data_IF_010564265045
#
_entry.id   IF_010564265045
#
_cell.length_a   1.000
_cell.length_b   1.000
_cell.length_c   1.000
_cell.angle_alpha   90.00
_cell.angle_beta   90.00
_cell.angle_gamma   90.00
#
_symmetry.space_group_name_H-M   'P 1'
#
loop_
_entity.id
_entity.type
_entity.pdbx_description
1 polymer ?
#
# COMPACT_ATOMS: atom_id res chain seq x y z
N UNK A 1 -11.56 44.60 -3.37
CA UNK A 1 -10.98 44.16 -4.53
C UNK A 1 -10.77 42.67 -4.34
N UNK A 2 -11.20 41.59 -5.58
CA UNK A 2 -11.47 40.38 -5.75
C UNK A 2 -9.85 39.77 -5.47
N UNK A 3 -9.83 38.64 -4.27
CA UNK A 3 -8.69 37.62 -4.17
C UNK A 3 -8.61 37.57 -5.79
N UNK A 4 -6.80 37.06 -5.66
CA UNK A 4 -6.36 36.71 -6.99
C UNK A 4 -6.80 35.08 -7.67
N UNK A 5 -7.05 34.53 -8.49
CA UNK A 5 -7.49 33.32 -8.88
C UNK A 5 -6.22 32.11 -8.39
N UNK A 6 -6.60 31.42 -7.56
CA UNK A 6 -5.75 30.18 -7.26
C UNK A 6 -5.24 29.59 -8.43
N UNK A 7 -3.72 29.85 -9.02
CA UNK A 7 -2.74 29.27 -9.72
C UNK A 7 -2.50 27.89 -9.54
N UNK A 8 -3.54 26.85 -9.92
CA UNK A 8 -2.77 25.42 -10.34
C UNK A 8 -1.80 25.18 -11.49
N UNK A 9 -1.67 26.00 -12.52
CA UNK A 9 -0.49 25.78 -13.17
C UNK A 9 0.95 25.89 -12.76
N UNK A 10 1.26 26.69 -11.77
CA UNK A 10 2.59 26.65 -10.99
C UNK A 10 3.15 25.45 -9.91
N UNK A 11 2.19 24.82 -9.81
CA UNK A 11 2.02 23.59 -8.84
C UNK A 11 2.27 22.55 -10.00
N UNK A 12 1.96 22.37 -10.74
CA UNK A 12 2.12 21.34 -12.20
C UNK A 12 3.21 21.76 -12.53
N UNK A 13 3.93 22.46 -13.35
CA UNK A 13 5.46 23.04 -13.36
C UNK A 13 6.36 22.53 -12.37
N UNK A 14 6.15 22.47 -10.51
CA UNK A 14 7.56 22.06 -9.82
C UNK A 14 7.70 20.45 -10.13
N UNK A 15 6.55 19.84 -9.91
CA UNK A 15 6.60 17.92 -9.77
C UNK A 15 6.23 17.27 -10.98
N UNK A 16 6.34 18.32 -11.85
CA UNK A 16 6.57 17.10 -13.37
C UNK A 16 8.25 16.63 -13.79
N UNK A 17 8.94 17.45 -13.45
CA UNK A 17 10.19 16.47 -13.44
C UNK A 17 10.44 15.75 -12.43
N UNK A 18 9.85 15.25 -11.43
CA UNK A 18 10.14 14.33 -10.11
C UNK A 18 9.17 13.07 -11.05
N UNK A 19 7.75 13.44 -11.52
CA UNK A 19 6.92 12.14 -12.38
C UNK A 19 7.81 11.72 -13.41
N UNK A 20 8.42 12.72 -14.48
CA UNK A 20 9.42 12.26 -15.54
C UNK A 20 10.58 11.42 -15.37
N UNK A 21 11.30 11.66 -14.08
CA UNK A 21 12.51 11.04 -13.83
C UNK A 21 11.75 9.71 -13.40
N UNK A 22 11.23 9.50 -13.26
CA UNK A 22 10.56 8.26 -11.99
C UNK A 22 10.04 7.28 -13.60
N UNK A 23 9.40 8.01 -14.50
CA UNK A 23 9.14 7.25 -15.77
C UNK A 23 10.08 7.12 -17.00
N UNK A 24 11.49 7.82 -17.14
CA UNK A 24 12.87 7.72 -17.58
C UNK A 24 13.52 6.44 -16.55
N UNK A 25 13.16 5.99 -15.17
CA UNK A 25 13.87 5.10 -15.10
C UNK A 25 12.56 3.86 -14.47
N UNK A 26 12.09 3.49 -15.07
CA UNK A 26 11.06 2.48 -15.27
C UNK A 26 10.49 2.67 -13.41
N UNK A 27 10.79 3.46 -12.86
CA UNK A 27 10.34 3.13 -11.22
C UNK A 27 8.44 4.09 -11.19
N UNK A 28 8.01 2.76 -10.54
CA UNK A 28 6.80 2.63 -9.71
C UNK A 28 6.81 3.85 -8.65
N UNK A 29 5.90 4.53 -8.76
CA UNK A 29 5.49 5.48 -7.33
C UNK A 29 4.65 5.14 -6.63
N UNK A 30 4.97 4.95 -4.87
CA UNK A 30 3.32 4.47 -4.42
C UNK A 30 3.97 5.39 -3.27
N UNK A 31 2.35 5.64 -2.59
CA UNK A 31 1.80 6.43 -1.38
C UNK A 31 1.71 4.86 -0.18
N UNK A 32 2.29 5.26 0.84
CA UNK A 32 1.97 4.68 2.14
C UNK A 32 1.16 5.64 2.97
N UNK A 33 0.14 6.26 2.94
CA UNK A 33 -0.40 7.11 4.15
C UNK A 33 -0.15 6.38 5.70
N UNK A 34 0.02 7.19 6.39
CA UNK A 34 0.16 6.67 8.14
C UNK A 34 -1.20 5.87 8.53
N UNK A 35 -1.13 5.16 9.33
CA UNK A 35 -1.94 4.17 9.88
C UNK A 35 -3.18 4.75 10.21
N UNK A 36 -3.61 6.13 10.61
CA UNK A 36 -4.60 7.26 10.98
C UNK A 36 -5.24 7.39 9.73
N UNK A 37 -5.35 6.47 8.37
CA UNK A 37 -6.05 6.66 7.59
C UNK A 37 -7.09 5.40 7.86
N UNK A 38 -8.13 5.35 8.08
CA UNK A 38 -8.99 4.65 8.67
C UNK A 38 -10.68 5.03 8.36
N UNK A 39 -10.64 4.21 7.09
CA UNK A 39 -12.30 4.46 5.97
C UNK A 39 -12.94 3.72 6.50
N UNK A 40 -12.59 2.67 7.64
CA UNK A 40 -13.35 1.63 8.49
C UNK A 40 -14.04 1.88 9.49
N UNK A 41 -13.68 3.03 9.68
CA UNK A 41 -13.80 3.76 11.01
C UNK A 41 -15.63 4.25 11.36
N UNK A 42 -15.90 3.77 12.76
CA UNK A 42 -17.27 4.17 13.05
C UNK A 42 -17.42 5.52 13.54
N UNK A 43 -16.44 6.35 14.13
CA UNK A 43 -16.41 7.80 14.16
C UNK A 43 -16.10 8.33 12.57
N UNK A 44 -17.23 9.30 11.87
CA UNK A 44 -17.45 9.79 10.55
C UNK A 44 -16.55 10.41 10.56
N UNK A 45 -16.41 11.63 11.60
CA UNK A 45 -14.83 12.55 11.45
C UNK A 45 -13.28 11.45 11.22
N UNK A 46 -12.97 10.69 11.83
CA UNK A 46 -11.99 9.87 11.24
C UNK A 46 -12.31 9.13 9.81
N UNK A 47 -13.18 9.03 9.40
CA UNK A 47 -13.50 8.68 7.66
C UNK A 47 -13.45 10.17 7.55
N UNK A 48 -13.69 10.95 7.00
CA UNK A 48 -13.96 12.32 6.83
C UNK A 48 -12.54 12.88 6.43
N UNK A 49 -11.74 12.48 8.04
CA UNK A 49 -10.37 13.09 7.29
C UNK A 49 -9.41 12.27 6.47
N UNK A 50 -9.79 10.77 7.04
CA UNK A 50 -9.24 9.75 6.10
C UNK A 50 -9.17 10.05 4.40
N UNK A 51 -10.30 10.17 3.78
CA UNK A 51 -10.94 10.93 2.49
C UNK A 51 -9.69 11.63 2.19
N UNK A 52 -9.88 13.10 3.40
CA UNK A 52 -9.10 14.28 2.79
C UNK A 52 -7.60 14.17 3.04
N UNK A 53 -7.19 13.39 3.46
CA UNK A 53 -5.79 12.98 3.17
C UNK A 53 -5.58 12.01 2.07
N UNK A 54 -6.41 11.10 1.86
CA UNK A 54 -6.24 10.21 0.59
C UNK A 54 -6.36 11.56 -0.76
N UNK A 55 -7.26 12.36 -0.62
CA UNK A 55 -7.52 12.86 -1.42
C UNK A 55 -6.25 13.67 -1.67
N UNK A 56 -5.42 14.45 -0.82
CA UNK A 56 -4.10 15.19 -1.14
C UNK A 56 -3.33 14.05 -1.66
N UNK A 57 -3.29 12.57 -1.51
CA UNK A 57 -2.13 11.38 -2.16
C UNK A 57 -2.43 11.53 -3.02
N UNK A 58 -3.88 11.39 -3.85
CA UNK A 58 -4.49 11.26 -5.27
C UNK A 58 -3.66 12.32 -5.99
N UNK A 59 -4.01 13.73 -5.13
CA UNK A 59 -3.85 14.81 -6.51
C UNK A 59 -2.20 14.90 -6.45
N UNK A 60 -1.37 14.59 -5.19
CA UNK A 60 -0.17 14.20 -5.17
C UNK A 60 0.16 13.78 -6.45
N UNK A 61 0.06 12.14 -6.83
CA UNK A 61 -0.04 11.27 -7.92
C UNK A 61 -0.22 11.88 -9.15
N UNK A 62 -1.55 12.78 -9.36
CA UNK A 62 -1.88 13.23 -10.41
C UNK A 62 -0.91 14.49 -10.84
N UNK A 63 -0.02 15.45 -9.60
CA UNK A 63 1.05 16.06 -10.02
C UNK A 63 2.18 15.68 -10.64
N UNK A 64 2.53 14.56 -9.98
CA UNK A 64 3.69 13.63 -10.70
C UNK A 64 3.17 12.90 -11.57
N UNK A 65 2.25 13.31 -12.64
CA UNK A 65 2.08 12.69 -13.94
C UNK A 65 1.92 10.97 -13.46
N UNK A 66 1.67 10.52 -12.80
CA UNK A 66 1.32 9.09 -12.24
C UNK A 66 0.09 8.78 -13.23
N UNK A 67 -0.33 7.56 -13.59
CA UNK A 67 -1.12 6.44 -14.17
C UNK A 67 -2.51 6.52 -12.61
N UNK A 68 -3.27 6.77 -13.58
CA UNK A 68 -4.71 6.21 -12.69
C UNK A 68 -4.75 4.84 -12.37
N UNK A 69 -4.21 3.95 -11.82
CA UNK A 69 -4.04 2.72 -11.45
C UNK A 69 -2.85 2.25 -10.74
N UNK A 70 -3.41 0.82 -10.26
CA UNK A 70 -2.44 0.55 -9.13
C UNK A 70 -1.21 0.43 -9.54
N UNK A 71 -0.79 0.68 -10.55
CA UNK A 71 0.75 1.11 -11.13
C UNK A 71 0.98 2.00 -9.98
N UNK A 72 0.76 3.12 -9.90
CA UNK A 72 0.86 3.78 -8.93
C UNK A 72 0.20 4.26 -7.79
N UNK A 73 -0.26 3.06 -6.92
CA UNK A 73 -0.75 2.32 -5.82
C UNK A 73 -0.88 4.03 -4.36
N UNK A 74 -1.90 3.74 -3.83
CA UNK A 74 -1.92 4.69 -2.61
C UNK A 74 -2.30 3.01 -1.64
N UNK A 75 -1.41 2.47 -0.53
CA UNK A 75 -1.19 1.34 0.19
C UNK A 75 -1.86 1.76 1.38
N UNK A 76 -2.78 1.36 2.13
CA UNK A 76 -3.51 1.44 3.44
C UNK A 76 -3.50 0.35 4.37
N UNK A 77 -3.79 0.56 5.40
CA UNK A 77 -4.67 -0.97 6.17
C UNK A 77 -6.05 -0.59 6.22
N UNK A 78 -7.14 -1.55 6.72
CA UNK A 78 -8.51 -1.40 6.76
C UNK A 78 -8.28 -0.72 8.11
N UNK A 79 -7.57 -1.04 9.40
CA UNK A 79 -7.44 -0.72 10.30
C UNK A 79 -8.22 -1.30 11.99
N UNK A 80 -8.52 -0.88 12.91
CA UNK A 80 -8.98 -1.37 13.69
C UNK A 80 -8.85 -2.98 14.01
N UNK A 81 -10.05 -3.66 15.07
CA UNK A 81 -9.75 -5.24 15.36
C UNK A 81 -10.84 -5.57 13.85
N UNK A 82 -10.94 -6.62 13.71
CA UNK A 82 -11.45 -7.98 12.76
C UNK A 82 -12.78 -7.66 12.84
N UNK A 83 -13.41 -7.12 11.75
CA UNK A 83 -14.92 -6.88 11.82
C UNK A 83 -15.67 -6.88 10.61
N UNK A 84 -16.65 -7.55 10.35
CA UNK A 84 -17.34 -7.55 8.84
C UNK A 84 -18.37 -6.13 8.79
N UNK A 85 -18.62 -5.78 9.55
CA UNK A 85 -19.04 -3.84 9.47
C UNK A 85 -18.59 -3.42 9.12
N UNK A 86 -17.08 -3.18 9.58
CA UNK A 86 -15.91 -2.39 9.15
C UNK A 86 -15.62 -2.48 7.73
N UNK A 87 -15.36 -3.94 7.07
CA UNK A 87 -15.27 -3.85 6.02
C UNK A 87 -16.38 -3.39 4.77
N UNK A 88 -17.47 -3.31 5.75
CA UNK A 88 -18.72 -2.68 4.66
C UNK A 88 -18.79 -1.05 4.89
N UNK A 89 -18.31 -0.67 6.18
CA UNK A 89 -17.84 0.94 6.78
C UNK A 89 -17.17 1.03 5.57
N UNK A 90 -15.85 0.26 5.37
CA UNK A 90 -15.06 0.73 4.09
C UNK A 90 -15.19 0.53 2.79
N UNK A 91 -16.38 -0.08 2.40
CA UNK A 91 -17.02 -0.57 1.25
C UNK A 91 -17.70 1.04 0.84
N UNK A 92 -18.37 1.62 1.65
CA UNK A 92 -19.31 2.75 1.48
C UNK A 92 -18.50 3.87 1.62
N UNK A 93 -17.20 3.85 2.41
CA UNK A 93 -16.25 5.09 2.16
C UNK A 93 -15.78 5.06 1.27
N UNK A 94 -15.10 3.91 0.55
CA UNK A 94 -14.62 3.99 -0.70
C UNK A 94 -15.30 4.64 -2.00
N UNK A 95 -16.68 4.51 -2.42
CA UNK A 95 -17.81 5.04 -2.96
C UNK A 95 -17.64 6.41 -2.92
N UNK A 96 -16.76 7.27 -1.70
CA UNK A 96 -16.73 8.44 -1.76
C UNK A 96 -15.32 9.11 -2.08
N UNK A 97 -14.63 7.96 -2.66
CA UNK A 97 -13.23 8.57 -3.05
C UNK A 97 -13.60 9.30 -4.65
N UNK A 98 -12.15 9.76 -4.61
CA UNK A 98 -12.10 10.57 -6.34
C UNK A 98 -11.40 9.64 -7.04
N UNK A 99 -11.74 9.53 -8.22
CA UNK A 99 -11.19 8.66 -9.24
C UNK A 99 -9.62 8.65 -9.37
N UNK A 100 -8.84 9.92 -8.93
CA UNK A 100 -7.33 10.07 -8.24
C UNK A 100 -6.97 8.91 -7.50
N UNK A 101 -7.72 8.75 -6.41
CA UNK A 101 -7.38 7.66 -5.23
C UNK A 101 -8.25 6.59 -5.67
N UNK A 102 -9.34 6.07 -6.01
CA UNK A 102 -10.01 4.82 -5.72
C UNK A 102 -9.40 3.96 -7.06
N UNK A 103 -8.94 4.43 -7.77
CA UNK A 103 -8.28 3.97 -8.98
C UNK A 103 -6.55 3.37 -8.58
N UNK A 104 -6.44 4.11 -7.42
CA UNK A 104 -4.72 4.13 -7.24
C UNK A 104 -4.98 2.98 -5.66
N UNK A 105 -6.42 2.90 -4.82
CA UNK A 105 -5.81 2.19 -3.64
C UNK A 105 -5.68 0.97 -3.61
N UNK A 106 -4.77 0.18 -2.23
CA UNK A 106 -4.69 -0.89 -2.30
C UNK A 106 -4.68 -1.12 -0.75
N UNK A 107 -5.10 -2.34 -0.59
CA UNK A 107 -5.16 -2.55 0.83
C UNK A 107 -4.17 -3.75 1.04
N UNK A 108 -3.24 -3.62 2.33
CA UNK A 108 -2.77 -4.43 3.41
C UNK A 108 -3.15 -5.22 4.18
N UNK A 109 -2.41 -6.87 4.40
CA UNK A 109 -2.89 -7.12 5.41
C UNK A 109 -2.01 -6.82 6.66
N UNK A 110 -2.55 -7.10 8.06
CA UNK A 110 -2.23 -6.48 9.23
C UNK A 110 -1.32 -7.32 10.06
N UNK A 111 -0.78 -7.06 10.85
CA UNK A 111 0.70 -7.35 11.67
C UNK A 111 0.32 -8.24 13.21
N UNK A 112 -1.14 -8.31 13.41
CA UNK A 112 -1.70 -8.25 14.75
C UNK A 112 -2.64 -9.88 13.97
N UNK A 113 -2.56 -10.95 14.97
CA UNK A 113 -3.72 -11.92 15.07
C UNK A 113 -5.71 -11.53 14.94
N UNK A 114 -5.71 -10.37 15.64
CA UNK A 114 -6.96 -10.08 15.58
C UNK A 114 -7.30 -8.49 14.63
N UNK A 115 -6.37 -8.36 13.52
CA UNK A 115 -6.43 -7.78 12.67
C UNK A 115 -6.89 -8.40 11.13
N UNK A 116 -6.62 -8.31 10.12
CA UNK A 116 -7.16 -8.61 8.59
C UNK A 116 -5.81 -9.09 8.42
N UNK A 117 -5.90 -10.41 8.15
CA UNK A 117 -5.40 -11.40 7.11
C UNK A 117 -5.56 -11.49 5.93
N UNK A 118 -5.21 -11.97 4.82
CA UNK A 118 -5.07 -12.15 3.02
C UNK A 118 -6.81 -12.07 3.22
N UNK A 119 -6.98 -13.53 4.32
CA UNK A 119 -8.28 -14.38 3.43
C UNK A 119 -9.62 -13.19 4.28
N UNK A 120 -9.32 -12.25 5.10
CA UNK A 120 -10.07 -11.68 5.43
C UNK A 120 -10.58 -10.09 4.31
N UNK A 121 -9.56 -9.74 3.78
CA UNK A 121 -8.89 -8.79 2.86
C UNK A 121 -10.04 -8.75 1.29
N UNK A 122 -10.25 -10.37 0.85
CA UNK A 122 -10.60 -10.70 -0.23
C UNK A 122 -12.07 -10.25 -0.17
N UNK A 123 -12.87 -9.85 1.01
CA UNK A 123 -14.18 -9.20 1.33
C UNK A 123 -14.23 -8.13 0.76
N UNK A 124 -13.11 -7.14 1.29
CA UNK A 124 -12.88 -5.95 0.75
C UNK A 124 -12.98 -5.68 -0.62
N UNK A 125 -11.96 -7.06 -1.33
CA UNK A 125 -11.41 -6.85 -3.02
C UNK A 125 -13.13 -7.06 -3.64
N UNK A 126 -13.77 -8.13 -3.15
CA UNK A 126 -15.31 -8.44 -3.85
C UNK A 126 -16.31 -7.24 -3.71
N UNK A 127 -16.09 -6.35 -2.57
CA UNK A 127 -17.32 -5.10 -2.87
C UNK A 127 -16.74 -3.69 -2.88
N UNK A 128 -15.24 -3.80 -3.45
CA UNK A 128 -14.44 -2.29 -4.13
C UNK A 128 -13.64 -2.69 -5.54
N UNK A 129 -12.98 -3.89 -5.48
CA UNK A 129 -12.20 -3.84 -6.47
C UNK A 129 -11.01 -3.70 -6.08
N UNK A 130 -10.38 -3.18 -4.94
CA UNK A 130 -9.04 -2.53 -4.32
C UNK A 130 -8.48 -4.21 -4.34
N UNK A 131 -7.12 -4.06 -5.20
CA UNK A 131 -6.11 -5.17 -5.22
C UNK A 131 -5.38 -5.53 -3.27
N UNK A 132 -4.83 -6.32 -3.24
CA UNK A 132 -4.40 -6.57 -1.73
C UNK A 132 -2.47 -6.73 -2.11
N UNK A 133 -2.15 -5.87 -1.35
CA UNK A 133 -0.55 -5.79 -0.98
C UNK A 133 -0.92 -6.80 -0.23
N UNK A 134 0.11 -7.66 -0.38
CA UNK A 134 0.79 -8.78 0.84
C UNK A 134 1.56 -8.82 1.28
N UNK A 135 2.11 -8.11 2.49
CA UNK A 135 3.18 -7.65 3.28
C UNK A 135 3.44 -9.54 4.09
N UNK A 136 4.86 -9.37 3.75
CA UNK A 136 5.51 -11.36 4.17
C UNK A 136 5.57 -11.05 5.69
N UNK A 137 5.84 -9.49 6.21
CA UNK A 137 6.53 -9.50 7.78
C UNK A 137 5.05 -9.42 8.33
N UNK A 138 4.33 -9.02 8.38
CA UNK A 138 2.77 -8.76 8.72
C UNK A 138 2.02 -10.39 8.83
N UNK A 139 2.47 -11.46 7.94
CA UNK A 139 1.72 -12.42 7.66
C UNK A 139 2.54 -13.35 8.75
N UNK A 140 3.11 -13.57 8.75
CA UNK A 140 3.39 -14.12 9.97
C UNK A 140 2.92 -13.79 11.78
N UNK A 141 2.32 -12.88 11.75
CA UNK A 141 1.92 -12.52 12.79
C UNK A 141 0.20 -12.46 12.66
N UNK A 142 -0.28 -12.37 11.24
CA UNK A 142 -1.70 -12.56 11.08
C UNK A 142 -1.92 -13.25 9.52
N UNK A 143 -1.42 -15.14 9.86
CA UNK A 143 -1.79 -15.42 8.92
C UNK A 143 -3.35 -15.96 7.86
N UNK A 144 -3.87 -15.75 8.74
CA UNK A 144 -5.72 -16.46 8.31
C UNK A 144 -5.91 -17.84 8.00
N UNK A 145 -4.69 -18.52 8.59
CA UNK A 145 -4.33 -20.10 8.21
C UNK A 145 -3.93 -20.56 7.33
N UNK A 146 -3.42 -19.59 6.30
CA UNK A 146 -2.96 -19.76 5.37
C UNK A 146 -1.28 -19.71 5.22
N UNK A 147 -0.39 -20.67 4.74
CA UNK A 147 0.94 -20.68 4.23
C UNK A 147 1.38 -19.00 3.39
N UNK A 148 2.48 -18.76 3.49
CA UNK A 148 2.95 -17.82 2.87
C UNK A 148 2.80 -17.97 1.23
N UNK A 149 3.06 -19.15 0.53
CA UNK A 149 2.71 -19.05 -1.09
C UNK A 149 1.76 -19.26 -1.39
N UNK A 150 0.54 -19.80 -0.65
CA UNK A 150 -1.00 -19.55 -0.46
C UNK A 150 -1.66 -18.07 -0.23
N UNK A 151 -0.90 -17.43 0.90
CA UNK A 151 -1.38 -15.81 1.04
C UNK A 151 -1.06 -15.03 -0.20
N UNK A 152 0.26 -15.64 -0.60
CA UNK A 152 0.95 -14.74 -1.31
C UNK A 152 0.08 -14.90 -3.07
N UNK A 153 0.04 -16.09 -2.78
CA UNK A 153 -1.54 -16.67 -4.26
C UNK A 153 -2.42 -16.20 -4.26
N UNK A 154 -2.98 -16.19 -3.43
CA UNK A 154 -4.63 -15.71 -2.83
C UNK A 154 -4.65 -14.02 -2.98
N UNK A 155 -3.63 -13.06 -2.72
CA UNK A 155 -3.08 -12.30 -2.94
C UNK A 155 -2.99 -11.68 -4.29
N UNK A 156 -2.24 -11.99 -5.12
CA UNK A 156 -2.06 -12.20 -6.40
C UNK A 156 -3.34 -12.47 -7.42
N UNK A 157 -4.41 -13.05 -6.72
CA UNK A 157 -5.58 -12.96 -7.37
C UNK A 157 -6.32 -12.02 -7.69
N UNK A 158 -6.24 -10.48 -7.02
CA UNK A 158 -6.89 -9.45 -6.79
C UNK A 158 -6.51 -8.38 -7.75
N UNK A 159 -5.14 -8.51 -8.48
CA UNK A 159 -4.78 -7.82 -9.43
C UNK A 159 -4.91 -7.93 -10.42
N UNK A 160 -5.49 -6.58 -11.23
CA UNK A 160 -5.69 -6.53 -12.67
C UNK A 160 -4.59 -7.32 -13.71
N UNK A 161 -4.76 -8.11 -14.73
CA UNK A 161 -4.04 -8.26 -16.00
C UNK A 161 -3.48 -7.46 -16.54
N UNK A 162 -1.97 -7.67 -16.29
CA UNK A 162 -0.94 -6.38 -17.23
C UNK A 162 -0.53 -6.05 -15.56
N UNK A 163 -0.90 -5.46 -14.34
CA UNK A 163 -0.09 -4.75 -13.40
C UNK A 163 0.26 -6.07 -12.64
N UNK A 164 1.93 -5.63 -12.49
CA UNK A 164 2.33 -6.71 -11.20
C UNK A 164 2.10 -6.71 -10.06
N UNK A 165 2.24 -7.50 -9.50
CA UNK A 165 1.35 -7.31 -7.90
C UNK A 165 2.54 -6.69 -7.54
N UNK A 166 1.88 -5.74 -6.57
CA UNK A 166 3.09 -5.22 -5.19
C UNK A 166 3.17 -6.36 -4.24
N UNK A 167 3.85 -6.52 -3.58
CA UNK A 167 4.34 -6.97 -1.99
C UNK A 167 5.04 -6.17 -0.81
N UNK A 168 5.36 -6.10 -0.10
CA UNK A 168 6.24 -5.43 1.11
C UNK A 168 6.99 -6.41 1.65
N UNK A 169 7.83 -6.12 1.95
CA UNK A 169 8.72 -7.49 2.97
C UNK A 169 9.13 -6.35 4.06
N UNK A 170 9.04 -6.73 4.96
CA UNK A 170 10.12 -6.47 6.39
C UNK A 170 10.59 -7.74 7.08
N UNK A 171 11.74 -7.57 7.74
CA UNK A 171 12.55 -9.02 8.69
C UNK A 171 12.40 -8.20 10.17
N UNK A 172 12.39 -9.06 11.02
CA UNK A 172 12.05 -9.05 12.45
C UNK A 172 13.25 -8.07 13.23
N UNK A 173 13.31 -6.81 13.70
CA UNK A 173 14.30 -6.22 14.19
C UNK A 173 15.23 -6.66 15.04
N UNK A 174 14.71 -8.28 15.81
CA UNK A 174 15.34 -9.06 16.81
C UNK A 174 15.60 -10.21 16.12
N UNK A 175 16.89 -10.47 16.07
CA UNK A 175 17.04 -11.96 14.87
C UNK A 175 16.48 -13.18 16.38
N UNK A 176 16.64 -13.02 17.39
CA UNK A 176 16.22 -13.87 18.14
C UNK A 176 14.72 -14.04 18.54
N UNK A 177 14.18 -13.28 18.27
CA UNK A 177 12.57 -13.21 18.32
C UNK A 177 11.79 -12.25 17.87
N UNK A 178 10.91 -12.94 17.31
CA UNK A 178 9.77 -12.52 16.14
C UNK A 178 8.48 -11.41 16.78
N UNK A 179 9.08 -10.18 16.42
CA UNK A 179 8.57 -9.07 16.64
C UNK A 179 8.19 -8.22 15.24
N UNK A 180 6.56 -7.55 15.35
CA UNK A 180 5.88 -6.58 14.51
C UNK A 180 7.39 -5.54 13.92
N UNK A 181 8.30 -4.93 15.02
CA UNK A 181 9.25 -3.63 14.54
C UNK A 181 10.12 -4.25 13.58
N UNK A 182 9.96 -4.01 12.50
CA UNK A 182 10.80 -3.65 11.49
C UNK A 182 12.26 -3.41 11.66
N UNK A 183 13.19 -4.34 11.22
CA UNK A 183 14.70 -4.53 10.64
C UNK A 183 15.62 -3.62 10.53
N UNK A 184 17.11 -3.02 10.70
CA UNK A 184 17.47 -1.73 10.14
C UNK A 184 18.06 -2.47 8.61
N UNK A 185 18.19 -3.67 8.64
CA UNK A 185 18.57 -3.76 7.15
C UNK A 185 17.69 -5.66 6.83
N UNK A 186 18.01 -5.91 5.61
CA UNK A 186 17.56 -7.22 4.99
C UNK A 186 18.70 -8.32 4.85
N UNK A 187 18.37 -8.88 5.36
CA UNK A 187 19.52 -10.10 5.27
C UNK A 187 19.18 -11.12 4.33
N UNK A 188 18.07 -11.74 4.53
CA UNK A 188 17.44 -12.98 3.86
C UNK A 188 16.97 -12.96 2.37
N UNK A 189 16.62 -13.89 1.54
CA UNK A 189 16.53 -13.91 -0.03
C UNK A 189 14.68 -13.68 0.29
N UNK A 190 14.14 -12.82 -0.43
CA UNK A 190 12.88 -12.38 -0.61
C UNK A 190 12.26 -13.94 -1.49
N UNK A 191 11.44 -14.83 -1.10
CA UNK A 191 10.98 -15.77 -1.91
C UNK A 191 9.81 -15.44 -2.67
N UNK A 192 9.73 -15.57 -3.70
CA UNK A 192 8.80 -14.92 -4.51
C UNK A 192 7.65 -16.06 -5.17
N UNK A 193 7.82 -17.50 -4.83
CA UNK A 193 6.97 -18.41 -4.90
C UNK A 193 7.00 -18.60 -6.78
N UNK A 194 7.79 -18.57 -7.10
CA UNK A 194 8.07 -18.58 -8.72
C UNK A 194 7.03 -17.27 -9.46
N UNK A 195 6.92 -16.49 -8.48
CA UNK A 195 6.57 -15.47 -9.19
C UNK A 195 6.98 -13.86 -9.70
N UNK A 196 6.58 -13.45 -10.75
CA UNK A 196 7.06 -11.95 -10.82
C UNK A 196 5.82 -10.75 -10.16
N UNK A 197 7.34 -10.21 -9.12
CA UNK A 197 6.11 -9.37 -8.46
C UNK A 197 7.50 -8.44 -8.38
N UNK A 198 7.08 -7.17 -7.94
CA UNK A 198 7.57 -6.12 -7.39
C UNK A 198 8.03 -5.62 -5.89
N UNK A 199 8.95 -5.29 -5.17
CA UNK A 199 9.11 -5.88 -4.19
C UNK A 199 9.00 -4.18 -3.53
N UNK A 200 8.65 -3.74 -2.48
CA UNK A 200 8.99 -2.57 -1.25
C UNK A 200 9.10 -2.82 -0.01
N UNK A 201 10.55 -2.42 0.29
CA UNK A 201 11.53 -2.57 1.21
C UNK A 201 11.06 -2.23 2.40
N UNK A 202 10.65 -2.40 3.50
CA UNK A 202 10.09 -1.69 5.27
C UNK A 202 11.10 -1.50 5.79
N UNK A 203 12.43 -1.62 5.64
CA UNK A 203 13.46 -1.52 6.47
C UNK A 203 13.91 -0.10 7.19
N UNK A 204 14.33 -0.09 8.03
CA UNK A 204 14.77 1.52 8.44
C UNK A 204 16.06 1.92 7.82
N UNK A 205 17.22 1.28 7.07
CA UNK A 205 18.16 1.79 6.66
C UNK A 205 17.55 2.32 4.71
N UNK A 206 16.60 1.99 4.58
CA UNK A 206 15.70 2.48 3.57
C UNK A 206 16.53 2.36 2.36
N UNK A 207 16.87 2.96 1.58
CA UNK A 207 17.53 3.15 -0.06
C UNK A 207 19.08 2.30 0.25
N UNK A 208 19.74 2.34 1.84
CA UNK A 208 21.22 2.08 1.88
C UNK A 208 20.77 0.43 1.89
N UNK A 209 19.99 -0.44 3.00
CA UNK A 209 19.74 -1.72 2.96
C UNK A 209 19.14 -2.00 1.54
N UNK A 210 18.55 -1.76 0.79
CA UNK A 210 18.30 -2.27 -1.05
C UNK A 210 19.71 -1.96 -1.70
N UNK A 211 20.41 -0.74 -1.44
CA UNK A 211 21.88 -1.16 -2.06
C UNK A 211 22.98 -2.66 -1.44
N UNK A 212 22.41 -2.71 -0.13
CA UNK A 212 23.50 -3.83 0.80
C UNK A 212 23.10 -5.17 -0.18
N UNK A 213 21.79 -4.90 -0.02
CA UNK A 213 21.12 -6.13 -0.52
C UNK A 213 21.27 -7.11 -2.19
N UNK A 214 21.08 -5.68 -3.08
CA UNK A 214 21.67 -5.83 -4.39
C UNK A 214 23.14 -5.86 -4.71
N UNK A 215 24.17 -5.82 -3.64
CA UNK A 215 25.48 -6.01 -3.85
C UNK A 215 25.86 -7.46 -3.70
N UNK A 216 24.89 -7.83 -2.64
CA UNK A 216 25.25 -9.79 -1.54
C UNK A 216 24.33 -10.53 -3.21
N UNK A 217 23.74 -9.88 -4.20
CA UNK A 217 23.10 -10.51 -5.18
C UNK A 217 23.92 -10.74 -6.40
N UNK A 218 24.86 -9.99 -6.75
CA UNK A 218 25.81 -10.15 -7.77
C UNK A 218 27.39 -10.93 -7.34
#
# INVERSE_FOLDING_TARGET
>A
SPAPPHRPAARRRRHAPDGRLARAGDLRLSFHPGQFNVLSSARQSVVDNSIKDLELHGKLMDLLDQPRSHEAKINIHIGGRRDISAVHRFADAFKQLSAAVSSRLTVENDDKANCYAVTDLIEVNKLTGVPIVFDYHHHKFCSGDLDEADALGLAATTWSAGIRQVVHYAESRDELRLTPAHSDWIEGPINAHGRELDCVLECKMKERALLRLRAAQT
#
